data_IF_111924710581
#
_entry.id   IF_111924710581
#
_cell.length_a   1.000
_cell.length_b   1.000
_cell.length_c   1.000
_cell.angle_alpha   90.00
_cell.angle_beta   90.00
_cell.angle_gamma   90.00
#
_symmetry.space_group_name_H-M   'P 1'
#
loop_
_entity.id
_entity.type
_entity.pdbx_description
1 polymer ?
#
# COMPACT_ATOMS: atom_id res chain seq x y z
N UNK A 1 10.32 21.50 10.78
CA UNK A 1 9.84 20.30 10.90
C UNK A 1 8.66 19.77 11.44
N UNK A 2 7.51 19.41 10.98
CA UNK A 2 6.26 19.54 11.27
C UNK A 2 6.36 18.76 12.73
N UNK A 3 6.38 19.29 13.76
CA UNK A 3 6.69 18.46 15.18
C UNK A 3 5.85 17.10 15.38
N UNK A 4 4.24 17.74 15.19
CA UNK A 4 3.18 16.50 14.99
C UNK A 4 3.53 15.38 14.57
N UNK A 5 3.98 15.17 13.41
CA UNK A 5 4.60 13.71 12.92
C UNK A 5 5.18 13.06 14.15
N UNK A 6 6.48 13.49 14.18
CA UNK A 6 7.89 12.81 15.14
C UNK A 6 6.75 12.52 16.85
N UNK A 7 5.89 13.44 17.25
CA UNK A 7 4.63 13.04 18.10
C UNK A 7 3.78 11.47 18.28
N UNK A 8 3.64 11.75 16.87
CA UNK A 8 2.94 10.36 16.16
C UNK A 8 3.80 9.47 16.22
N UNK A 9 4.65 9.22 15.34
CA UNK A 9 5.66 8.06 15.47
C UNK A 9 5.95 7.98 16.93
N UNK A 10 6.55 8.80 17.52
CA UNK A 10 6.99 8.87 19.50
C UNK A 10 6.20 7.75 20.25
N UNK A 11 4.89 8.19 19.86
CA UNK A 11 3.52 7.97 20.92
C UNK A 11 3.43 6.29 20.66
N UNK A 12 4.03 5.99 19.36
CA UNK A 12 3.80 4.15 19.01
C UNK A 12 5.11 3.70 19.72
N UNK A 13 5.92 4.29 19.87
CA UNK A 13 7.05 3.96 20.73
C UNK A 13 6.99 4.22 22.24
N UNK A 14 5.61 4.29 22.88
CA UNK A 14 6.03 4.46 23.97
C UNK A 14 7.24 5.14 24.76
N UNK A 15 7.95 4.74 25.88
CA UNK A 15 9.02 4.98 26.42
C UNK A 15 10.39 4.75 26.01
N UNK A 16 10.52 4.06 24.63
CA UNK A 16 11.07 3.32 23.93
C UNK A 16 11.82 4.48 23.22
N UNK A 17 13.73 4.78 22.97
CA UNK A 17 13.94 5.36 21.98
C UNK A 17 13.51 4.16 20.81
N UNK A 18 13.09 5.19 19.68
CA UNK A 18 12.90 5.41 18.25
C UNK A 18 14.46 4.94 17.35
N UNK A 19 14.89 3.38 17.74
CA UNK A 19 15.99 2.78 17.24
C UNK A 19 16.05 1.90 16.09
N UNK A 20 17.29 1.48 15.47
CA UNK A 20 17.05 0.92 14.51
C UNK A 20 16.33 -0.75 14.93
N UNK A 21 16.74 -0.90 15.94
CA UNK A 21 16.14 -2.54 16.46
C UNK A 21 14.22 -2.26 16.75
N UNK A 22 14.22 -0.83 17.25
CA UNK A 22 12.68 -0.64 17.18
C UNK A 22 11.98 -1.15 15.56
N UNK A 23 13.04 -0.25 14.68
CA UNK A 23 12.04 0.02 13.24
C UNK A 23 12.35 -1.59 12.66
N UNK A 24 13.13 -2.53 12.68
CA UNK A 24 13.52 -4.21 12.60
C UNK A 24 12.46 -4.77 13.05
N UNK A 25 11.67 -4.42 14.21
CA UNK A 25 10.88 -5.38 14.68
C UNK A 25 9.25 -5.30 14.61
N UNK A 26 9.54 -3.89 13.80
CA UNK A 26 8.02 -3.30 13.29
C UNK A 26 7.32 -4.42 11.98
N UNK A 27 6.21 -4.75 11.74
CA UNK A 27 5.50 -5.75 10.39
C UNK A 27 5.17 -4.27 9.83
N UNK A 28 4.96 -4.91 8.72
CA UNK A 28 4.62 -3.88 7.47
C UNK A 28 3.39 -3.43 7.65
N UNK A 29 2.55 -4.04 8.11
CA UNK A 29 1.15 -3.36 8.21
C UNK A 29 0.96 -2.17 9.56
N UNK A 30 2.15 -2.64 10.25
CA UNK A 30 2.56 -1.44 11.40
C UNK A 30 2.91 0.06 10.68
N UNK A 31 3.72 -0.40 10.00
CA UNK A 31 4.20 0.73 8.81
C UNK A 31 3.18 1.80 7.97
N UNK A 32 2.22 0.84 7.32
CA UNK A 32 1.24 1.12 7.34
C UNK A 32 -0.10 2.13 7.61
N UNK A 33 -0.32 1.39 8.98
CA UNK A 33 -0.72 2.42 9.94
C UNK A 33 -0.34 3.58 10.27
N UNK A 34 0.96 3.56 10.68
CA UNK A 34 1.50 4.61 10.78
C UNK A 34 1.43 6.21 9.63
N UNK A 35 1.72 5.58 8.55
CA UNK A 35 1.65 6.28 7.55
C UNK A 35 0.08 6.93 7.38
N UNK A 36 -0.74 6.13 7.86
CA UNK A 36 -2.12 6.73 7.65
C UNK A 36 -2.52 8.05 8.78
N UNK A 37 -2.00 7.75 10.25
CA UNK A 37 -2.36 8.05 10.92
C UNK A 37 -1.53 9.45 11.45
N UNK A 38 -0.40 8.87 10.84
CA UNK A 38 0.70 10.45 10.67
C UNK A 38 0.46 11.62 9.21
N UNK A 39 -0.28 11.09 8.93
CA UNK A 39 -0.85 11.64 7.44
C UNK A 39 0.25 12.49 6.66
N UNK A 40 1.28 11.24 6.26
CA UNK A 40 2.24 11.38 5.70
C UNK A 40 2.64 10.91 4.25
N UNK A 41 1.44 10.09 4.11
CA UNK A 41 1.38 9.91 2.72
C UNK A 41 1.91 10.41 0.95
N UNK A 42 1.36 11.94 1.50
CA UNK A 42 2.54 12.72 0.47
C UNK A 42 3.77 12.71 0.11
N UNK A 43 4.39 12.74 1.78
CA UNK A 43 5.98 13.15 2.04
C UNK A 43 6.76 11.29 1.54
N UNK A 44 5.84 10.42 1.35
CA UNK A 44 6.59 9.19 1.60
C UNK A 44 6.29 8.91 -0.09
N UNK A 45 5.78 8.88 -1.18
CA UNK A 45 5.36 8.31 -2.93
C UNK A 45 4.61 9.59 -3.59
N UNK A 46 4.82 9.90 -4.84
CA UNK A 46 4.35 10.20 -5.34
C UNK A 46 3.87 9.05 -6.53
N UNK A 47 2.36 8.85 -6.32
CA UNK A 47 1.58 8.14 -7.10
C UNK A 47 0.77 8.38 -8.22
N UNK A 48 1.19 9.64 -8.88
CA UNK A 48 0.41 10.32 -10.15
C UNK A 48 0.26 9.20 -11.48
N UNK A 49 1.69 8.69 -11.50
CA UNK A 49 1.91 7.93 -12.65
C UNK A 49 0.87 6.69 -12.52
N UNK A 50 0.41 5.95 -10.94
CA UNK A 50 -0.28 4.89 -11.25
C UNK A 50 -2.00 5.05 -11.32
N UNK A 51 -2.51 4.10 -12.44
CA UNK A 51 -3.15 4.02 -12.74
C UNK A 51 -3.85 2.84 -12.12
N UNK A 52 -4.91 2.93 -10.91
CA UNK A 52 -5.48 1.95 -10.70
C UNK A 52 -6.79 1.02 -11.52
N UNK A 53 -7.37 2.33 -12.62
CA UNK A 53 -8.07 0.97 -13.35
C UNK A 53 -7.40 -0.01 -14.31
N UNK A 54 -6.24 0.46 -14.42
CA UNK A 54 -5.81 -0.87 -15.18
C UNK A 54 -5.33 -2.21 -14.43
N UNK A 55 -6.03 -2.42 -12.96
CA UNK A 55 -5.44 -3.62 -12.34
C UNK A 55 -7.25 -4.15 -12.20
N UNK A 56 -8.14 -3.68 -12.67
CA UNK A 56 -9.23 -4.17 -12.50
C UNK A 56 -10.51 -3.35 -13.46
N UNK A 57 -11.52 -3.95 -14.26
CA UNK A 57 -12.40 -3.25 -14.61
C UNK A 57 -13.83 -3.14 -13.50
N UNK A 58 -13.34 -3.49 -12.63
CA UNK A 58 -14.08 -3.25 -11.60
C UNK A 58 -13.98 -1.75 -10.66
N UNK A 59 -12.65 -1.25 -11.30
CA UNK A 59 -12.75 -0.04 -10.62
C UNK A 59 -13.06 1.49 -11.39
N UNK A 60 -13.73 1.93 -10.82
CA UNK A 60 -14.49 3.14 -11.66
C UNK A 60 -13.88 4.55 -11.30
N UNK A 61 -13.32 4.84 -10.37
CA UNK A 61 -13.10 5.49 -9.78
C UNK A 61 -11.33 6.71 -10.88
N UNK A 62 -11.13 7.62 -12.07
CA UNK A 62 -10.33 8.01 -12.45
C UNK A 62 -9.20 8.97 -11.72
N UNK A 63 -10.12 10.19 -10.74
CA UNK A 63 -9.57 10.76 -9.96
C UNK A 63 -9.11 10.43 -8.39
N UNK A 64 -8.27 10.38 -8.43
CA UNK A 64 -7.69 9.90 -7.08
C UNK A 64 -6.74 10.70 -6.52
N UNK A 65 -6.84 11.44 -5.11
CA UNK A 65 -5.44 12.07 -5.05
C UNK A 65 -4.59 11.40 -4.65
N UNK A 66 -2.99 12.04 -4.42
CA UNK A 66 -1.81 11.40 -4.28
C UNK A 66 -2.08 10.29 -3.31
N UNK A 67 -2.68 11.06 -2.00
CA UNK A 67 -2.76 10.50 -0.52
C UNK A 67 -3.69 9.79 -0.34
N UNK A 68 -4.98 9.62 -1.18
CA UNK A 68 -5.81 8.45 -1.28
C UNK A 68 -5.08 7.14 -2.43
N UNK A 69 -4.19 7.14 -3.00
CA UNK A 69 -3.69 6.11 -4.08
C UNK A 69 -2.19 5.50 -3.14
N UNK A 70 -1.88 6.30 -2.21
CA UNK A 70 -0.77 5.59 -1.27
C UNK A 70 -1.38 4.94 -0.51
N UNK A 71 -2.53 5.36 0.33
CA UNK A 71 -3.33 4.65 1.18
C UNK A 71 -3.65 3.32 0.49
N UNK A 72 -4.71 3.22 -0.23
CA UNK A 72 -4.74 2.27 -1.46
C UNK A 72 -3.86 1.15 -1.28
N UNK A 73 -2.74 1.72 -2.09
CA UNK A 73 -1.18 1.28 -2.09
C UNK A 73 -0.81 0.21 -0.94
N UNK A 74 -0.86 0.68 0.41
CA UNK A 74 0.01 0.01 1.24
C UNK A 74 -1.25 -0.70 1.60
N UNK A 75 -2.53 -0.48 2.12
CA UNK A 75 -3.59 -1.30 2.32
C UNK A 75 -3.53 -2.90 1.26
N UNK A 76 -3.35 -2.46 -0.02
CA UNK A 76 -3.44 -3.47 -0.68
C UNK A 76 -2.08 -4.34 -0.74
N UNK A 77 -0.83 -3.93 -0.49
CA UNK A 77 0.02 -4.38 -0.53
C UNK A 77 0.54 -4.96 1.40
N UNK A 78 -0.29 -4.63 1.95
CA UNK A 78 -0.81 -5.55 3.50
C UNK A 78 -1.47 -6.65 2.76
N UNK A 79 -2.19 -6.52 2.39
CA UNK A 79 -3.02 -8.01 1.73
C UNK A 79 -2.76 -8.90 0.86
N UNK A 80 -1.71 -8.31 -0.04
CA UNK A 80 -0.68 -9.35 -0.73
C UNK A 80 0.03 -9.52 -0.06
N UNK A 81 1.06 -9.45 0.70
CA UNK A 81 2.00 -9.75 1.96
C UNK A 81 1.58 -11.04 2.80
N UNK A 82 0.36 -10.74 3.32
CA UNK A 82 -0.42 -11.87 4.04
C UNK A 82 -1.48 -12.80 3.23
N UNK A 83 -1.26 -12.65 2.43
CA UNK A 83 -1.98 -14.13 1.26
C UNK A 83 -0.28 -14.83 0.70
N UNK A 84 0.15 -13.96 0.57
CA UNK A 84 1.54 -14.49 -0.83
C UNK A 84 2.13 -15.71 0.82
N UNK A 85 1.82 -15.43 1.79
CA UNK A 85 2.27 -17.25 2.87
C UNK A 85 1.33 -18.40 2.41
N UNK A 86 0.44 -17.92 1.34
CA UNK A 86 -0.76 -19.16 1.12
C UNK A 86 -0.88 -18.72 -0.19
N UNK A 87 -0.13 -18.68 -1.06
CA UNK A 87 -0.21 -18.24 -2.44
C UNK A 87 -1.15 -18.57 -3.33
N UNK A 88 -1.52 -19.55 -3.05
CA UNK A 88 -3.36 -19.58 -4.01
C UNK A 88 -4.21 -19.17 -3.67
N UNK A 89 -4.13 -18.00 -2.71
CA UNK A 89 -5.44 -17.20 -1.89
C UNK A 89 -5.25 -15.85 -3.06
N UNK A 90 -3.58 -15.53 -3.26
CA UNK A 90 -3.74 -14.56 -4.65
C UNK A 90 -4.38 -14.67 -5.86
N UNK A 91 -4.48 -15.66 -5.91
CA UNK A 91 -5.48 -16.27 -7.52
C UNK A 91 -6.72 -16.02 -7.27
N UNK A 92 -7.69 -16.05 -6.03
CA UNK A 92 -8.85 -16.34 -5.71
C UNK A 92 -9.57 -14.62 -5.87
N UNK A 93 -10.84 -14.96 -6.69
CA UNK A 93 -11.81 -14.11 -6.84
C UNK A 93 -12.84 -14.71 -5.51
N UNK A 94 -14.04 -13.46 -5.44
CA UNK A 94 -15.18 -13.48 -4.85
C UNK A 94 -16.04 -13.70 -5.59
N UNK A 95 -17.15 -14.75 -5.40
CA UNK A 95 -18.50 -15.66 -5.54
C UNK A 95 -19.08 -14.20 -6.76
N UNK A 96 -18.90 -13.08 -6.87
CA UNK A 96 -19.62 -12.15 -7.79
C UNK A 96 -18.25 -11.98 -8.84
N UNK A 97 -17.56 -12.79 -9.04
CA UNK A 97 -16.26 -12.57 -9.59
C UNK A 97 -15.27 -11.31 -9.83
N UNK A 98 -15.71 -10.75 -8.67
CA UNK A 98 -14.92 -9.37 -8.24
C UNK A 98 -13.54 -9.64 -7.57
N UNK A 99 -12.41 -9.29 -7.71
CA UNK A 99 -10.96 -9.46 -6.67
C UNK A 99 -11.10 -9.22 -5.20
N UNK A 100 -10.54 -10.22 -5.28
CA UNK A 100 -10.46 -10.59 -3.38
C UNK A 100 -9.63 -9.67 -2.86
N UNK A 101 -8.34 -9.43 -3.48
CA UNK A 101 -7.28 -8.56 -3.45
C UNK A 101 -8.10 -7.07 -3.27
N UNK A 102 -8.51 -6.00 -2.20
CA UNK A 102 -9.27 -5.32 -2.32
C UNK A 102 -9.21 -4.00 -1.02
N UNK A 103 -9.56 -2.97 -1.85
CA UNK A 103 -9.60 -1.98 -0.41
C UNK A 103 -10.42 -0.90 -0.57
N UNK A 104 -11.11 -0.37 0.68
CA UNK A 104 -11.69 0.85 0.51
C UNK A 104 -11.11 1.67 0.94
N UNK A 105 -10.99 3.09 0.24
CA UNK A 105 -11.03 4.27 1.34
C UNK A 105 -11.94 5.37 0.83
N UNK A 106 -12.75 5.81 2.00
CA UNK A 106 -14.20 6.39 1.61
C UNK A 106 -15.09 5.72 1.23
N UNK A 107 -15.52 6.40 -0.04
CA UNK A 107 -16.59 5.65 -0.95
C UNK A 107 -15.41 4.98 -2.33
N UNK A 108 -14.84 5.42 -2.56
CA UNK A 108 -13.81 4.16 -3.37
C UNK A 108 -13.35 2.75 -2.96
N UNK A 109 -14.05 2.22 -3.76
CA UNK A 109 -13.68 0.64 -3.85
C UNK A 109 -12.23 0.43 -4.94
N UNK A 110 -11.47 -0.48 -4.41
CA UNK A 110 -10.43 -0.52 -5.28
C UNK A 110 -9.94 -2.00 -5.26
N UNK A 111 -9.72 -2.91 -6.11
CA UNK A 111 -9.45 -4.11 -6.59
C UNK A 111 -8.57 -4.27 -7.48
N UNK A 112 -7.30 -5.58 -7.41
CA UNK A 112 -6.37 -5.79 -8.04
C UNK A 112 -6.56 -7.59 -8.91
N UNK A 113 -7.11 -7.67 -10.43
CA UNK A 113 -7.16 -8.73 -10.45
C UNK A 113 -6.16 -9.62 -10.29
N UNK A 114 -6.56 -10.78 -10.24
CA UNK A 114 -5.50 -11.75 -9.95
C UNK A 114 -3.53 -11.90 -10.89
N UNK A 115 -4.27 -11.88 -12.09
CA UNK A 115 -3.53 -11.63 -13.45
C UNK A 115 -2.71 -10.29 -13.70
N UNK A 116 -3.36 -9.41 -13.04
CA UNK A 116 -2.85 -7.93 -12.52
C UNK A 116 -1.75 -7.55 -11.47
N UNK A 117 -1.69 -8.15 -10.72
CA UNK A 117 -0.94 -8.64 -9.66
C UNK A 117 0.59 -8.05 -9.35
N UNK A 118 1.02 -9.22 -10.35
CA UNK A 118 2.65 -8.46 -10.82
C UNK A 118 2.83 -7.18 -11.31
N UNK A 119 2.02 -7.13 -12.58
CA UNK A 119 2.13 -5.29 -13.13
C UNK A 119 1.78 -4.33 -11.92
N UNK A 120 1.14 -4.72 -11.18
CA UNK A 120 0.78 -3.91 -10.10
C UNK A 120 1.79 -3.78 -9.43
N UNK A 121 2.59 -4.82 -8.20
CA UNK A 121 3.31 -4.33 -8.10
C UNK A 121 4.77 -4.00 -8.98
N UNK A 122 4.94 -4.10 -9.95
CA UNK A 122 6.17 -3.43 -10.56
C UNK A 122 5.72 -1.89 -10.89
N UNK A 123 4.71 -1.47 -11.04
CA UNK A 123 3.76 -0.03 -11.44
C UNK A 123 4.09 0.59 -10.20
N UNK A 124 3.76 -0.24 -9.08
CA UNK A 124 4.30 0.82 -7.88
C UNK A 124 5.54 0.99 -7.27
N UNK A 125 6.75 -0.14 -7.67
CA UNK A 125 8.10 -0.33 -7.92
C UNK A 125 8.79 1.03 -8.10
N UNK A 126 8.22 0.83 -9.95
CA UNK A 126 8.56 2.02 -10.00
C UNK A 126 7.95 3.41 -10.17
N UNK A 127 7.23 3.63 -9.58
CA UNK A 127 7.26 4.56 -8.47
C UNK A 127 7.97 5.22 -7.48
N UNK A 128 8.61 4.33 -6.77
CA UNK A 128 9.17 4.54 -5.65
C UNK A 128 10.99 4.91 -6.45
N UNK A 129 11.62 4.01 -7.37
CA UNK A 129 12.45 4.32 -7.92
C UNK A 129 12.46 3.59 -9.10
N UNK A 130 13.10 3.85 -10.24
CA UNK A 130 13.01 3.27 -11.65
C UNK A 130 14.02 2.10 -11.54
N UNK A 131 14.60 2.18 -10.63
CA UNK A 131 15.81 0.58 -10.58
C UNK A 131 15.47 -0.40 -9.33
N UNK A 132 14.54 -0.18 -9.01
CA UNK A 132 13.91 -0.83 -8.05
C UNK A 132 13.36 -2.14 -8.49
N UNK A 133 12.70 -1.85 -9.19
CA UNK A 133 12.23 -3.20 -10.21
C UNK A 133 13.33 -3.81 -10.57
N UNK A 134 15.08 -3.30 -11.10
CA UNK A 134 15.72 -4.21 -11.28
C UNK A 134 16.15 -5.47 -10.33
N UNK A 135 16.09 -4.84 -9.32
CA UNK A 135 16.34 -6.19 -8.20
C UNK A 135 15.36 -7.29 -8.23
N UNK A 136 14.51 -7.21 -9.14
CA UNK A 136 14.14 -8.57 -8.68
C UNK A 136 14.37 -8.95 -9.96
N UNK A 137 14.59 -8.74 -10.80
CA UNK A 137 15.39 -9.70 -12.32
C UNK A 137 16.78 -10.72 -11.97
#
# INVERSE_FOLDING_TARGET
MDNNKVDILSSFGGYFKLDDLFVSKQTFGFWAKIIDEAKIHNDIVNLDKLDFKKYSKFNRKNKLLNYQKVKILYDLAVKIRNRAFHFENLYKLNDDQTPRISTRVGKTLVGIDPQMLEYFINDALFCFDEYLARYLE
#
